data_IF_343904497182
#
_entry.id   IF_343904497182
#
_cell.length_a   1.000
_cell.length_b   1.000
_cell.length_c   1.000
_cell.angle_alpha   90.00
_cell.angle_beta   90.00
_cell.angle_gamma   90.00
#
_symmetry.space_group_name_H-M   'P 1'
#
loop_
_entity.id
_entity.type
_entity.pdbx_description
1 polymer ?
#
# COMPACT_ATOMS: atom_id res chain seq x y z
N UNK A 1 -8.91 2.97 -4.72
CA UNK A 1 -9.50 4.74 -5.51
C UNK A 1 -7.96 5.17 -6.16
N UNK A 2 -8.43 5.94 -7.22
CA UNK A 2 -7.38 6.72 -8.37
C UNK A 2 -6.89 8.03 -7.42
N UNK A 3 -5.26 8.14 -7.46
CA UNK A 3 -4.71 8.97 -6.80
C UNK A 3 -3.64 9.62 -7.95
N UNK A 4 -3.09 10.76 -8.14
CA UNK A 4 -2.16 11.17 -9.25
C UNK A 4 -0.56 10.93 -8.20
N UNK A 5 0.03 10.14 -8.39
CA UNK A 5 1.54 9.91 -7.58
C UNK A 5 2.60 9.35 -9.06
N UNK A 6 3.19 10.70 -8.81
CA UNK A 6 4.64 10.71 -9.21
C UNK A 6 4.31 11.16 -10.95
N UNK A 7 3.25 11.72 -10.73
CA UNK A 7 2.56 12.74 -12.29
C UNK A 7 1.61 11.41 -12.81
N UNK A 8 1.66 10.43 -12.44
CA UNK A 8 0.57 9.66 -12.75
C UNK A 8 -0.69 9.11 -12.18
N UNK A 9 -1.94 8.69 -12.65
CA UNK A 9 -2.86 8.29 -12.35
C UNK A 9 -2.55 6.73 -12.01
N UNK A 10 -2.88 6.69 -10.46
CA UNK A 10 -2.82 5.40 -9.94
C UNK A 10 -3.71 4.97 -9.39
N UNK A 11 -4.13 3.37 -8.78
CA UNK A 11 -4.79 2.40 -8.16
C UNK A 11 -3.98 2.63 -6.96
N UNK A 12 -5.09 3.34 -5.98
CA UNK A 12 -4.10 3.22 -4.40
C UNK A 12 -5.40 1.91 -3.75
N UNK A 13 -5.01 0.85 -3.02
CA UNK A 13 -5.89 0.31 -2.40
C UNK A 13 -5.38 -0.14 -0.91
N UNK A 14 -6.64 -0.17 0.02
CA UNK A 14 -6.23 0.18 1.28
C UNK A 14 -7.11 -1.13 2.01
N UNK A 15 -6.08 -1.41 2.59
CA UNK A 15 -6.71 -2.69 3.92
C UNK A 15 -6.79 -2.31 5.27
N UNK A 16 -7.56 -2.54 5.62
CA UNK A 16 -7.92 -2.47 7.12
C UNK A 16 -8.57 -3.89 7.92
N UNK A 17 -7.13 -4.22 8.57
CA UNK A 17 -7.64 -6.16 9.46
C UNK A 17 -8.60 -5.34 10.26
N UNK A 18 -9.82 -6.54 10.19
CA UNK A 18 -10.55 -6.56 11.36
C UNK A 18 -10.36 -6.74 12.61
N UNK A 19 -10.16 -6.16 13.08
CA UNK A 19 -9.53 -6.20 14.62
C UNK A 19 -9.81 -5.25 15.71
N UNK A 20 -10.28 -5.39 17.04
CA UNK A 20 -10.64 -4.43 17.74
C UNK A 20 -9.57 -3.18 17.80
N UNK A 21 -9.55 -1.98 17.18
CA UNK A 21 -8.44 -1.42 17.13
C UNK A 21 -8.32 -0.25 18.29
N UNK A 22 -8.10 -0.46 19.49
CA UNK A 22 -7.22 0.24 20.89
C UNK A 22 -6.71 1.45 20.91
N UNK A 23 -5.60 1.47 19.86
CA UNK A 23 -4.35 1.77 19.61
C UNK A 23 -4.23 2.05 17.78
N UNK A 24 -3.64 3.34 17.58
CA UNK A 24 -3.45 3.17 15.84
C UNK A 24 -2.66 2.04 15.31
N UNK A 25 -3.03 1.52 14.07
CA UNK A 25 -2.50 1.12 13.62
C UNK A 25 -1.14 1.21 12.90
N UNK A 26 0.01 0.46 12.61
CA UNK A 26 1.14 1.02 11.96
C UNK A 26 0.57 1.07 10.67
N UNK A 27 1.03 1.52 9.26
CA UNK A 27 1.09 1.51 7.90
C UNK A 27 2.09 0.86 7.40
N UNK A 28 1.87 -0.01 6.31
CA UNK A 28 3.21 -0.64 5.20
C UNK A 28 2.37 -0.18 4.21
N UNK A 29 3.59 0.54 3.12
CA UNK A 29 3.07 0.75 1.59
C UNK A 29 4.12 -0.35 0.64
N UNK A 30 3.07 -0.95 -0.18
CA UNK A 30 3.60 -1.55 -0.74
C UNK A 30 3.29 -1.30 -2.42
N UNK A 31 4.24 -1.24 -3.33
CA UNK A 31 4.48 -1.21 -4.75
C UNK A 31 3.83 -2.55 -4.96
N UNK A 32 3.90 -2.39 -6.73
CA UNK A 32 2.78 -3.48 -7.39
C UNK A 32 1.32 -3.81 -6.59
N UNK A 33 1.05 -2.77 -6.11
CA UNK A 33 -0.56 -3.05 -5.36
C UNK A 33 -1.32 -4.07 -5.95
N UNK A 34 -1.38 -4.12 -7.76
CA UNK A 34 -1.85 -5.01 -8.58
C UNK A 34 -1.59 -6.50 -8.23
N UNK A 35 -0.10 -6.90 -8.00
CA UNK A 35 0.28 -7.87 -7.66
C UNK A 35 -0.18 -8.17 -6.65
N UNK A 36 0.07 -7.56 -5.22
CA UNK A 36 0.35 -8.31 -3.61
C UNK A 36 -1.83 -8.31 -3.46
N UNK A 37 -2.38 -7.69 -4.37
CA UNK A 37 -4.17 -7.44 -3.70
C UNK A 37 -4.65 -8.02 -4.89
N UNK A 38 -4.34 -8.62 -6.29
CA UNK A 38 -5.03 -9.16 -7.13
C UNK A 38 -4.92 -10.20 -7.44
N UNK A 39 -3.88 -10.72 -6.95
CA UNK A 39 -2.87 -11.99 -7.60
C UNK A 39 -2.76 -13.09 -6.23
N UNK A 40 -1.83 -11.99 -5.62
CA UNK A 40 -1.53 -13.33 -3.88
C UNK A 40 -2.21 -12.80 -2.69
N UNK A 41 -3.05 -12.64 -3.08
CA UNK A 41 -4.52 -12.71 -1.59
C UNK A 41 -3.65 -12.05 -0.39
N UNK A 42 -3.22 -10.69 -0.58
CA UNK A 42 -2.13 -10.29 0.88
C UNK A 42 -3.52 -10.08 1.53
N UNK A 43 -4.04 -9.56 1.67
CA UNK A 43 -5.45 -9.33 2.62
C UNK A 43 -5.15 -10.44 3.85
N UNK A 44 -5.94 -11.69 3.11
CA UNK A 44 -5.87 -12.94 3.93
C UNK A 44 -4.48 -13.59 4.21
N UNK A 45 -3.73 -13.13 3.90
CA UNK A 45 -2.12 -13.76 4.37
C UNK A 45 -1.90 -12.72 5.64
N UNK A 46 -2.48 -11.62 5.80
CA UNK A 46 -2.15 -10.50 6.78
C UNK A 46 -2.87 -10.81 7.74
N UNK A 47 -4.31 -11.53 7.60
CA UNK A 47 -5.17 -11.68 8.74
C UNK A 47 -4.50 -13.07 9.45
N UNK A 48 -4.44 -14.22 8.62
CA UNK A 48 -3.81 -15.74 8.70
C UNK A 48 -2.35 -15.15 10.30
N UNK A 49 -1.61 -14.12 9.26
CA UNK A 49 -0.38 -13.85 10.26
C UNK A 49 -0.63 -12.85 11.68
N UNK A 50 -1.72 -11.96 11.56
CA UNK A 50 -2.04 -11.57 13.04
C UNK A 50 -2.91 -12.28 13.45
N UNK A 51 -3.91 -12.76 13.49
CA UNK A 51 -4.43 -14.08 14.41
C UNK A 51 -3.34 -15.18 14.89
N UNK A 52 -2.64 -15.23 13.94
CA UNK A 52 -1.48 -16.02 14.74
C UNK A 52 -0.30 -15.57 15.55
N UNK A 53 -1.01 -14.29 15.86
CA UNK A 53 0.05 -13.60 16.53
C UNK A 53 1.74 -13.18 16.32
N UNK A 54 1.63 -13.70 14.64
CA UNK A 54 3.01 -13.68 14.00
C UNK A 54 3.56 -11.84 13.93
N UNK A 55 2.12 -11.44 13.60
CA UNK A 55 3.10 -9.62 13.37
C UNK A 55 2.00 -8.89 14.53
N UNK A 56 2.15 -7.61 14.55
CA UNK A 56 0.78 -6.71 15.28
C UNK A 56 -0.10 -6.54 14.18
N UNK A 57 -1.27 -6.57 14.53
CA UNK A 57 -1.83 -5.63 13.62
C UNK A 57 -2.19 -4.76 12.71
N UNK A 58 -1.82 -4.58 11.94
CA UNK A 58 -1.20 -3.39 10.79
C UNK A 58 -1.98 -2.93 9.42
N UNK A 59 -2.19 -1.68 9.04
CA UNK A 59 -3.36 -1.10 7.54
C UNK A 59 -2.19 -1.65 6.61
N UNK A 60 -2.71 -1.93 5.58
CA UNK A 60 -1.86 -2.25 4.36
C UNK A 60 -1.89 -0.68 3.02
N UNK A 61 -1.69 -0.69 2.52
CA UNK A 61 -1.75 0.40 1.44
C UNK A 61 -1.08 -0.08 0.00
N UNK A 62 -1.26 -0.37 -0.89
CA UNK A 62 -1.06 -0.76 -2.30
C UNK A 62 -0.93 0.19 -3.33
N UNK A 63 -0.21 0.44 -3.67
CA UNK A 63 0.09 1.32 -4.80
C UNK A 63 0.64 0.51 -6.15
N UNK A 64 -0.38 0.72 -7.23
CA UNK A 64 -0.42 -0.05 -8.03
C UNK A 64 0.47 0.57 -9.09
N UNK A 65 1.15 -0.14 -9.45
CA UNK A 65 2.20 -0.08 -11.21
C UNK A 65 1.20 -0.06 -12.20
N UNK A 66 1.77 1.12 -13.14
CA UNK A 66 0.63 1.28 -14.58
C UNK A 66 1.44 0.20 -15.61
N UNK A 67 2.33 -0.43 -15.80
CA UNK A 67 2.98 -0.93 -17.02
C UNK A 67 4.48 -1.56 -16.32
N UNK A 68 5.12 -2.09 -16.94
CA UNK A 68 6.61 -2.78 -16.40
C UNK A 68 7.62 -1.63 -16.82
N UNK A 69 7.42 -0.80 -17.67
CA UNK A 69 8.44 0.38 -18.18
C UNK A 69 8.35 1.34 -17.34
N UNK A 70 7.01 1.99 -16.86
CA UNK A 70 6.93 3.02 -15.78
C UNK A 70 7.15 2.23 -14.51
N UNK A 71 7.25 1.36 -13.94
CA UNK A 71 7.41 0.46 -12.75
C UNK A 71 9.43 0.97 -12.90
N UNK A 72 9.77 0.42 -13.97
CA UNK A 72 11.65 0.43 -13.80
C UNK A 72 11.85 2.11 -13.86
N UNK A 73 11.15 2.38 -14.23
CA UNK A 73 11.53 4.24 -14.52
C UNK A 73 11.06 4.83 -12.83
N UNK A 74 10.33 4.12 -11.89
CA UNK A 74 9.85 5.22 -10.92
C UNK A 74 10.33 4.21 -9.66
N UNK A 75 10.68 2.94 -9.76
CA UNK A 75 11.16 2.01 -8.64
C UNK A 75 12.71 2.03 -9.02
N UNK A 76 13.52 2.85 -10.37
CA UNK A 76 14.43 2.57 -10.42
C UNK A 76 15.10 3.85 -9.32
N UNK A 77 14.47 4.41 -8.03
CA UNK A 77 15.74 5.25 -7.67
C UNK A 77 14.67 6.81 -8.00
N UNK A 78 13.92 7.22 -8.16
CA UNK A 78 13.00 8.33 -8.05
C UNK A 78 12.47 8.43 -6.71
N UNK A 79 12.85 10.10 -6.65
CA UNK A 79 12.28 10.12 -5.44
C UNK A 79 11.03 10.71 -5.26
N UNK A 80 10.34 10.81 -6.19
CA UNK A 80 8.87 11.65 -6.41
C UNK A 80 7.48 10.46 -5.97
N UNK A 81 7.78 8.98 -6.29
CA UNK A 81 7.33 8.27 -5.79
C UNK A 81 7.33 8.26 -4.11
N UNK A 82 8.10 8.63 -3.28
CA UNK A 82 8.16 8.61 -2.17
C UNK A 82 7.86 9.85 -1.36
N UNK A 83 8.38 10.89 -2.10
CA UNK A 83 7.89 12.57 -1.67
C UNK A 83 6.32 12.65 -2.33
N UNK A 84 5.79 12.21 -3.15
CA UNK A 84 4.29 12.15 -3.62
C UNK A 84 3.33 11.44 -2.37
N UNK A 85 3.82 9.92 -2.02
CA UNK A 85 3.47 9.05 -1.02
C UNK A 85 3.38 9.78 0.28
N UNK A 86 4.39 10.53 0.81
CA UNK A 86 4.93 10.92 2.00
C UNK A 86 3.81 12.13 2.08
N UNK A 87 4.20 13.54 1.15
CA UNK A 87 3.52 14.76 1.10
C UNK A 87 1.89 15.23 0.77
N UNK A 88 1.57 13.93 0.16
CA UNK A 88 0.00 14.02 -0.85
C UNK A 88 -0.72 12.90 -0.18
N UNK A 89 -0.57 11.44 0.12
CA UNK A 89 -1.00 10.45 -0.11
C UNK A 89 -1.47 10.18 1.65
N UNK A 90 0.23 9.76 2.11
CA UNK A 90 -0.30 9.97 3.56
C UNK A 90 -1.26 10.69 4.42
N UNK A 91 -1.17 11.94 4.17
CA UNK A 91 -1.91 12.85 4.79
C UNK A 91 -3.56 12.71 4.40
N UNK A 92 -3.44 12.45 3.58
CA UNK A 92 -5.98 11.88 3.05
C UNK A 92 -6.25 10.82 3.23
N UNK A 93 -5.41 9.67 4.45
CA UNK A 93 -5.72 8.84 4.71
C UNK A 93 -5.78 8.92 6.51
N UNK A 94 -5.50 9.96 6.78
CA UNK A 94 -5.67 10.25 8.45
C UNK A 94 -7.06 9.76 9.32
#
# INVERSE_FOLDING_TARGET
SSRIIAGQSRRVQLYMPDVDVLQPLGLVVLPDGETWFDHLGVCAAIDVAINNGRIVPVAIMGIDNIDEHERNAILGGRSELITDIARHLLPTIR
#
